data_IF_219780096922
#
_entry.id   IF_219780096922
#
_cell.length_a   1.000
_cell.length_b   1.000
_cell.length_c   1.000
_cell.angle_alpha   90.00
_cell.angle_beta   90.00
_cell.angle_gamma   90.00
#
_symmetry.space_group_name_H-M   'P 1'
#
loop_
_entity.id
_entity.type
_entity.pdbx_description
1 polymer ?
#
# COMPACT_ATOMS: atom_id res chain seq x y z
N UNK A 1 1.29 -33.32 -14.47
CA UNK A 1 0.97 -31.95 -13.85
C UNK A 1 0.27 -32.03 -12.89
N UNK A 2 0.91 -31.82 -12.00
CA UNK A 2 0.73 -32.15 -10.10
C UNK A 2 -0.50 -31.26 -9.44
N UNK A 3 -1.53 -32.07 -8.84
CA UNK A 3 -2.99 -31.63 -8.35
C UNK A 3 -2.82 -30.49 -7.30
N UNK A 4 -1.39 -30.09 -6.87
CA UNK A 4 -0.63 -28.73 -6.28
C UNK A 4 -0.60 -27.29 -7.55
N UNK A 5 -0.89 -27.92 -8.66
CA UNK A 5 -0.32 -26.77 -9.32
C UNK A 5 -2.13 -26.67 -9.98
N UNK A 6 -2.96 -27.69 -9.88
CA UNK A 6 -4.50 -27.19 -9.92
C UNK A 6 -5.07 -25.95 -8.87
N UNK A 7 -4.34 -26.35 -7.60
CA UNK A 7 -5.44 -25.89 -6.92
C UNK A 7 -4.52 -24.32 -6.12
N UNK A 8 -3.46 -24.71 -7.10
CA UNK A 8 -2.73 -22.80 -7.16
C UNK A 8 -3.86 -21.91 -8.07
N UNK A 9 -4.54 -22.54 -8.78
CA UNK A 9 -5.27 -21.54 -10.09
C UNK A 9 -6.57 -21.39 -9.76
N UNK A 10 -7.29 -22.18 -8.64
CA UNK A 10 -8.41 -22.44 -8.16
C UNK A 10 -9.05 -21.38 -7.35
N UNK A 11 -8.31 -20.11 -7.17
CA UNK A 11 -8.73 -19.19 -6.40
C UNK A 11 -8.37 -17.38 -7.03
N UNK A 12 -8.59 -17.51 -8.53
CA UNK A 12 -8.63 -16.39 -9.27
C UNK A 12 -9.98 -16.30 -10.11
N UNK A 13 -10.71 -15.23 -10.33
CA UNK A 13 -11.86 -15.30 -10.98
C UNK A 13 -10.93 -14.49 -12.06
N UNK A 14 -11.97 -14.67 -13.17
CA UNK A 14 -12.19 -14.51 -14.46
C UNK A 14 -12.58 -13.02 -14.91
N UNK A 15 -11.90 -12.64 -15.96
CA UNK A 15 -12.47 -11.13 -16.31
C UNK A 15 -14.00 -10.56 -16.29
N UNK A 16 -14.52 -11.72 -16.84
CA UNK A 16 -16.16 -11.69 -17.19
C UNK A 16 -16.68 -11.88 -15.52
N UNK A 17 -16.55 -12.40 -14.78
CA UNK A 17 -16.70 -12.45 -13.26
C UNK A 17 -16.61 -11.30 -12.39
N UNK A 18 -15.30 -10.62 -13.03
CA UNK A 18 -14.83 -9.73 -11.92
C UNK A 18 -15.65 -8.07 -13.10
N UNK A 19 -16.03 -8.15 -14.21
CA UNK A 19 -16.85 -7.18 -14.05
C UNK A 19 -18.25 -7.06 -13.74
N UNK A 20 -18.98 -8.21 -13.15
CA UNK A 20 -19.93 -8.47 -12.41
C UNK A 20 -19.96 -7.76 -11.15
N UNK A 21 -19.03 -8.55 -10.23
CA UNK A 21 -18.70 -8.71 -8.77
C UNK A 21 -17.99 -7.45 -8.61
N UNK A 22 -17.08 -6.74 -9.40
CA UNK A 22 -16.57 -5.85 -8.83
C UNK A 22 -16.64 -4.54 -9.02
N UNK A 23 -18.60 -4.59 -9.51
CA UNK A 23 -18.93 -3.23 -10.12
C UNK A 23 -19.64 -2.56 -8.85
N UNK A 24 -19.98 -3.64 -7.94
CA UNK A 24 -20.82 -3.12 -6.79
C UNK A 24 -20.16 -2.83 -5.52
N UNK A 25 -18.65 -3.15 -5.31
CA UNK A 25 -18.15 -2.91 -4.38
C UNK A 25 -16.95 -1.62 -4.99
N UNK A 26 -16.77 -1.48 -6.22
CA UNK A 26 -15.94 -0.34 -6.36
C UNK A 26 -16.66 0.87 -6.26
N UNK A 27 -18.04 0.72 -6.38
CA UNK A 27 -18.98 1.50 -6.28
C UNK A 27 -19.27 1.98 -4.88
N UNK A 28 -18.93 1.01 -4.15
CA UNK A 28 -19.23 1.09 -2.26
C UNK A 28 -17.72 1.62 -2.24
N UNK A 29 -17.18 1.78 -2.08
CA UNK A 29 -15.34 1.87 -2.57
C UNK A 29 -15.21 3.23 -2.42
N UNK A 30 -15.62 3.85 -3.78
CA UNK A 30 -15.92 4.82 -4.13
C UNK A 30 -17.08 6.12 -3.17
N UNK A 31 -18.15 5.94 -3.12
CA UNK A 31 -19.10 6.52 -2.37
C UNK A 31 -18.43 6.34 -0.78
N UNK A 32 -17.93 6.16 -0.49
CA UNK A 32 -17.75 5.65 1.31
C UNK A 32 -16.19 6.08 1.27
N UNK A 33 -14.98 6.51 0.42
CA UNK A 33 -13.86 7.10 0.24
C UNK A 33 -12.91 5.85 0.75
N UNK A 34 -13.36 5.02 0.41
CA UNK A 34 -12.09 3.30 1.27
C UNK A 34 -11.26 3.02 0.00
N UNK A 35 -10.44 2.23 0.06
CA UNK A 35 -9.38 1.60 -0.65
C UNK A 35 -9.88 -0.13 -0.40
N UNK A 36 -9.01 -0.67 -1.30
CA UNK A 36 -9.12 -2.14 -1.15
C UNK A 36 -7.83 -2.67 -0.75
N UNK A 37 -7.91 -3.72 0.50
CA UNK A 37 -7.04 -3.96 0.52
C UNK A 37 -6.99 -5.84 0.69
N UNK A 38 -6.36 -6.19 0.42
CA UNK A 38 -6.16 -7.74 -0.27
C UNK A 38 -5.67 -8.72 1.30
N UNK A 39 -6.48 -9.71 1.62
CA UNK A 39 -6.53 -10.36 2.60
C UNK A 39 -5.05 -11.30 2.55
N UNK A 40 -4.07 -11.08 3.42
CA UNK A 40 -3.25 -11.68 3.21
C UNK A 40 -1.90 -11.34 2.54
N UNK A 41 -2.45 -10.22 1.57
CA UNK A 41 -1.13 -9.60 0.61
C UNK A 41 -0.84 -8.49 1.23
N UNK A 42 0.43 -7.56 0.98
CA UNK A 42 0.47 -6.15 1.48
C UNK A 42 0.47 -5.53 0.01
N UNK A 43 -0.99 -5.74 -0.04
CA UNK A 43 -1.27 -5.16 -1.38
C UNK A 43 -2.62 -3.82 -1.10
N UNK A 44 -2.95 -2.52 -1.86
CA UNK A 44 -3.70 -1.68 -1.24
C UNK A 44 -3.95 -1.28 -2.62
N UNK A 45 -4.76 -1.16 -2.83
CA UNK A 45 -5.59 -0.46 -4.44
C UNK A 45 -6.61 0.49 -4.33
N UNK A 46 -6.79 1.96 -5.01
CA UNK A 46 -7.79 2.59 -4.81
C UNK A 46 -8.39 1.90 -5.40
N UNK A 47 -10.07 2.43 -5.88
CA UNK A 47 -10.88 1.33 -6.45
C UNK A 47 -10.66 1.99 -8.40
N UNK A 48 -9.99 3.31 -8.32
CA UNK A 48 -9.55 3.16 -9.65
C UNK A 48 -8.27 2.23 -10.57
N UNK A 49 -7.85 2.28 -9.18
CA UNK A 49 -6.28 1.38 -9.79
C UNK A 49 -6.58 -0.23 -10.16
N UNK A 50 -7.81 -0.94 -9.27
CA UNK A 50 -8.33 -1.87 -9.24
C UNK A 50 -9.51 -2.24 -10.10
N UNK A 51 -10.07 -1.23 -10.57
CA UNK A 51 -10.60 -0.76 -12.11
C UNK A 51 -9.66 -1.21 -13.27
N UNK A 52 -8.40 -0.35 -13.54
CA UNK A 52 -7.87 -0.56 -14.47
C UNK A 52 -7.17 -1.64 -14.03
N UNK A 53 -6.99 -2.30 -12.69
CA UNK A 53 -6.04 -3.80 -13.00
C UNK A 53 -6.91 -4.83 -13.41
N UNK A 54 -7.70 -5.03 -13.11
CA UNK A 54 -9.37 -6.33 -13.59
C UNK A 54 -8.96 -6.04 -15.43
N UNK A 55 -9.50 -4.99 -15.80
CA UNK A 55 -9.80 -5.00 -17.08
C UNK A 55 -8.22 -5.59 -18.54
N UNK A 56 -6.84 -5.17 -17.44
CA UNK A 56 -5.76 -5.72 -17.78
C UNK A 56 -5.78 -7.42 -17.42
N UNK A 57 -6.29 -7.78 -16.74
CA UNK A 57 -6.24 -8.95 -16.13
C UNK A 57 -5.76 -9.19 -15.23
N UNK A 58 -4.96 -8.04 -14.19
CA UNK A 58 -4.34 -8.21 -12.84
C UNK A 58 -5.55 -8.24 -11.82
N UNK A 59 -5.22 -8.78 -10.53
CA UNK A 59 -5.87 -7.94 -9.85
C UNK A 59 -7.16 -9.07 -9.38
N UNK A 60 -7.59 -10.53 -10.09
CA UNK A 60 -8.33 -11.47 -10.56
C UNK A 60 -8.56 -11.86 -9.44
N UNK A 61 -8.86 -11.49 -8.01
CA UNK A 61 -9.20 -12.19 -6.87
C UNK A 61 -10.16 -12.62 -6.32
N UNK A 62 -10.72 -13.61 -6.25
CA UNK A 62 -12.63 -13.60 -5.45
C UNK A 62 -13.19 -12.48 -4.13
N UNK A 63 -13.94 -11.92 -4.36
CA UNK A 63 -14.68 -10.10 -3.63
C UNK A 63 -14.59 -10.61 -2.52
N UNK A 64 -14.33 -11.61 -1.53
CA UNK A 64 -14.19 -12.40 -0.55
C UNK A 64 -12.83 -11.99 -0.17
N UNK A 65 -11.77 -11.85 -1.31
CA UNK A 65 -10.34 -11.33 -0.67
C UNK A 65 -10.21 -10.04 -0.83
N UNK A 66 -10.99 -9.10 -0.86
CA UNK A 66 -10.84 -7.53 -0.26
C UNK A 66 -11.47 -7.64 0.44
N UNK A 67 -10.91 -6.22 1.82
CA UNK A 67 -11.61 -5.77 2.38
C UNK A 67 -11.16 -4.49 2.14
N UNK A 68 -12.23 -3.23 2.94
CA UNK A 68 -12.95 -1.70 2.56
C UNK A 68 -12.10 -1.42 3.87
N UNK A 69 -10.72 -0.37 3.72
CA UNK A 69 -9.97 0.03 4.45
C UNK A 69 -9.69 1.95 4.60
N UNK A 70 -9.41 2.52 5.55
CA UNK A 70 -9.46 3.62 5.38
C UNK A 70 -7.69 3.92 4.80
N UNK A 71 -7.92 4.80 3.26
CA UNK A 71 -6.38 5.35 2.98
C UNK A 71 -5.83 5.89 3.47
N UNK A 72 -5.72 6.39 4.97
CA UNK A 72 -4.89 6.79 5.85
C UNK A 72 -4.67 5.58 6.89
N UNK A 73 -4.96 4.43 6.75
CA UNK A 73 -4.34 3.32 7.99
C UNK A 73 -2.88 2.84 6.68
N UNK A 74 -3.29 3.07 5.29
CA UNK A 74 -2.35 2.54 4.66
C UNK A 74 -1.08 3.63 4.13
N UNK A 75 -1.29 4.67 4.54
CA UNK A 75 -0.49 6.15 4.66
C UNK A 75 0.06 6.16 5.87
N UNK A 76 -0.49 5.44 7.36
CA UNK A 76 0.17 5.65 8.28
C UNK A 76 1.62 5.39 8.94
N UNK A 77 1.74 4.60 8.69
CA UNK A 77 3.03 3.83 8.17
C UNK A 77 4.18 4.55 7.38
N UNK A 78 4.22 4.80 6.93
CA UNK A 78 4.70 5.94 6.01
C UNK A 78 4.94 7.52 6.00
N UNK A 79 4.09 7.77 6.91
CA UNK A 79 4.21 9.57 7.27
C UNK A 79 4.95 8.65 8.44
N UNK A 80 4.92 7.70 9.48
CA UNK A 80 5.34 7.35 10.72
C UNK A 80 7.34 7.02 10.04
N UNK A 81 7.29 6.77 9.05
CA UNK A 81 9.13 6.36 8.61
C UNK A 81 9.44 8.00 8.19
N UNK A 82 8.75 8.57 7.86
CA UNK A 82 8.98 9.94 7.43
C UNK A 82 9.33 10.88 8.15
N UNK A 83 8.88 10.87 9.11
CA UNK A 83 9.01 11.32 10.38
C UNK A 83 9.85 11.19 11.77
N UNK A 84 10.51 10.23 11.85
CA UNK A 84 11.11 9.50 12.18
C UNK A 84 12.51 10.14 11.31
N UNK A 85 12.69 9.71 10.30
CA UNK A 85 13.70 10.35 9.38
C UNK A 85 13.97 11.57 9.51
N UNK A 86 13.42 12.29 9.68
CA UNK A 86 13.40 13.75 10.24
C UNK A 86 13.98 14.76 10.95
N UNK A 87 13.29 13.40 12.07
CA UNK A 87 13.87 13.95 13.45
C UNK A 87 15.34 13.27 13.78
N UNK A 88 15.89 12.01 12.96
CA UNK A 88 16.89 12.16 12.95
C UNK A 88 17.90 12.98 12.50
N UNK A 89 17.89 13.19 11.31
CA UNK A 89 18.26 14.23 10.51
C UNK A 89 18.71 15.58 11.25
N UNK A 90 17.43 16.01 11.80
CA UNK A 90 17.25 17.61 12.35
C UNK A 90 18.67 16.89 13.86
N UNK A 91 18.76 16.03 14.38
CA UNK A 91 19.29 15.56 15.98
C UNK A 91 20.71 15.50 15.06
N UNK A 92 21.35 14.81 13.83
CA UNK A 92 22.71 14.72 13.28
C UNK A 92 22.86 15.89 12.88
N UNK A 93 22.24 16.96 12.39
CA UNK A 93 22.51 18.27 12.17
C UNK A 93 23.23 19.35 13.17
N UNK A 94 22.19 18.93 14.15
CA UNK A 94 22.52 20.12 15.11
C UNK A 94 24.03 19.70 16.02
N UNK A 95 24.28 17.74 16.00
CA UNK A 95 25.62 17.53 16.69
C UNK A 95 26.31 18.02 15.49
N UNK A 96 26.46 18.27 14.54
CA UNK A 96 27.34 18.19 13.51
C UNK A 96 27.59 19.72 13.27
N UNK A 97 27.13 21.02 13.43
CA UNK A 97 26.97 22.22 13.99
C UNK A 97 27.90 22.50 15.10
N UNK A 98 27.36 21.45 16.61
CA UNK A 98 28.23 21.81 17.40
C UNK A 98 29.67 21.46 17.13
N UNK A 99 30.02 20.40 16.54
CA UNK A 99 31.07 20.17 16.40
C UNK A 99 32.34 21.11 15.42
N UNK A 100 31.40 21.26 14.60
CA UNK A 100 32.01 22.21 13.54
C UNK A 100 32.12 23.53 14.38
N UNK A 101 31.15 23.92 15.43
CA UNK A 101 32.10 25.37 16.10
C UNK A 101 32.97 24.92 17.01
N UNK A 102 32.62 23.87 17.93
CA UNK A 102 34.34 23.57 18.22
C UNK A 102 35.28 23.23 18.33
N UNK A 103 35.29 22.82 16.66
CA UNK A 103 36.84 22.55 15.88
C UNK A 103 37.49 24.10 15.45
N UNK A 104 36.12 24.97 14.74
CA UNK A 104 36.97 26.40 14.62
C UNK A 104 37.64 26.76 16.04
N UNK A 105 36.94 26.89 17.16
CA UNK A 105 37.36 27.66 18.58
C UNK A 105 38.79 26.74 18.43
N UNK A 106 38.96 25.55 18.48
CA UNK A 106 40.26 24.71 19.20
C UNK A 106 41.10 24.97 17.76
N UNK A 107 40.67 25.17 16.57
CA UNK A 107 41.99 25.32 15.66
C UNK A 107 42.18 27.10 15.14
N UNK A 108 41.86 27.92 16.04
CA UNK A 108 41.87 29.05 16.05
C UNK A 108 43.01 29.55 17.35
#
# INVERSE_FOLDING_TARGET
MSEKDYKKKANKITIEEAQECYKEIIQEAINKNLWFSAKGLNLWLSPYELQKGWELGKYLFPVKYWELGNPNDYLRPYANKFRKAKNSYEYAHKRYAAYAKMHEKNTL
#
